data_IF_283900704871
#
_entry.id   IF_283900704871
#
_cell.length_a   1.000
_cell.length_b   1.000
_cell.length_c   1.000
_cell.angle_alpha   90.00
_cell.angle_beta   90.00
_cell.angle_gamma   90.00
#
_symmetry.space_group_name_H-M   'P 1'
#
loop_
_entity.id
_entity.type
_entity.pdbx_description
1 polymer ?
#
# COMPACT_ATOMS: atom_id res chain seq x y z
N UNK A 1 -41.38 -15.08 -11.61
CA UNK A 1 -40.32 -16.00 -11.97
C UNK A 1 -39.39 -15.59 -12.54
N UNK A 2 -38.36 -15.83 -11.43
CA UNK A 2 -36.77 -15.01 -11.79
C UNK A 2 -36.42 -14.25 -13.19
N UNK A 3 -36.00 -12.81 -13.21
CA UNK A 3 -35.31 -12.61 -14.22
C UNK A 3 -33.88 -12.81 -13.87
N UNK A 4 -33.15 -14.07 -14.40
CA UNK A 4 -32.16 -14.11 -14.34
C UNK A 4 -31.27 -14.57 -15.88
N UNK A 5 -32.03 -14.16 -16.90
CA UNK A 5 -31.97 -14.80 -17.82
C UNK A 5 -30.04 -14.11 -18.52
N UNK A 6 -29.53 -15.02 -18.51
CA UNK A 6 -28.21 -14.60 -19.42
C UNK A 6 -28.46 -14.64 -20.93
N UNK A 7 -28.85 -13.43 -21.38
CA UNK A 7 -29.18 -13.20 -22.88
C UNK A 7 -28.23 -11.95 -23.58
N UNK A 8 -27.42 -11.46 -22.64
CA UNK A 8 -26.34 -10.30 -23.01
C UNK A 8 -25.08 -11.23 -23.67
N UNK A 9 -24.61 -11.06 -24.66
CA UNK A 9 -23.66 -10.95 -25.18
C UNK A 9 -22.45 -10.33 -25.85
N UNK A 10 -21.27 -10.64 -25.23
CA UNK A 10 -20.02 -9.40 -25.10
C UNK A 10 -18.81 -10.17 -26.17
N UNK A 11 -18.23 -9.32 -27.48
CA UNK A 11 -17.29 -10.20 -27.95
C UNK A 11 -15.93 -9.19 -27.32
N UNK A 12 -14.75 -10.14 -26.76
CA UNK A 12 -13.24 -9.61 -26.14
C UNK A 12 -12.73 -10.10 -26.79
N UNK A 13 -11.53 -8.87 -27.35
CA UNK A 13 -10.44 -9.83 -27.96
C UNK A 13 -9.37 -9.52 -26.37
N UNK A 14 -8.35 -10.96 -26.51
CA UNK A 14 -7.27 -11.19 -26.03
C UNK A 14 -6.52 -11.19 -27.05
N UNK A 15 -4.98 -10.92 -26.25
CA UNK A 15 -3.81 -11.57 -26.80
C UNK A 15 -3.35 -13.14 -26.58
N UNK A 16 -2.63 -14.10 -26.65
CA UNK A 16 -2.21 -14.93 -26.40
C UNK A 16 -1.78 -15.35 -24.84
N UNK A 17 -1.31 -14.26 -24.27
CA UNK A 17 -0.88 -14.70 -23.03
C UNK A 17 -2.30 -14.00 -22.27
N UNK A 18 -3.10 -13.03 -22.55
CA UNK A 18 -3.89 -13.02 -21.80
C UNK A 18 -5.32 -14.16 -21.56
N UNK A 19 -5.36 -15.19 -22.65
CA UNK A 19 -6.13 -15.93 -22.95
C UNK A 19 -5.75 -17.06 -22.35
N UNK A 20 -4.55 -17.20 -21.98
CA UNK A 20 -3.89 -18.67 -21.64
C UNK A 20 -3.79 -18.26 -20.11
N UNK A 21 -3.36 -17.03 -19.46
CA UNK A 21 -3.83 -16.98 -17.90
C UNK A 21 -5.03 -17.21 -17.50
N UNK A 22 -6.33 -16.53 -18.29
CA UNK A 22 -7.49 -16.93 -17.96
C UNK A 22 -7.99 -18.23 -17.94
N UNK A 23 -7.50 -18.82 -18.93
CA UNK A 23 -7.40 -20.18 -19.44
C UNK A 23 -6.92 -21.24 -17.85
N UNK A 24 -5.38 -21.13 -17.57
CA UNK A 24 -4.54 -21.21 -16.65
C UNK A 24 -5.55 -21.78 -15.31
N UNK A 25 -6.46 -20.02 -14.97
CA UNK A 25 -7.09 -19.93 -14.02
C UNK A 25 -8.31 -20.28 -14.26
N UNK A 26 -9.26 -20.68 -14.83
CA UNK A 26 -10.04 -21.56 -15.22
C UNK A 26 -9.84 -23.36 -14.72
N UNK A 27 -8.81 -23.61 -15.47
CA UNK A 27 -8.53 -24.91 -15.26
C UNK A 27 -8.40 -25.43 -13.67
N UNK A 28 -7.67 -24.42 -13.25
CA UNK A 28 -7.40 -24.46 -11.55
C UNK A 28 -8.56 -24.39 -10.84
N UNK A 29 -9.41 -23.65 -11.21
CA UNK A 29 -10.42 -23.54 -10.42
C UNK A 29 -11.63 -25.07 -11.14
N UNK A 30 -11.41 -25.44 -12.02
CA UNK A 30 -12.29 -26.68 -12.78
C UNK A 30 -13.45 -25.99 -13.38
N UNK A 31 -13.47 -24.74 -13.86
CA UNK A 31 -14.46 -23.99 -14.56
C UNK A 31 -14.87 -24.12 -15.93
N UNK A 32 -15.13 -23.98 -16.73
CA UNK A 32 -15.00 -23.05 -18.25
C UNK A 32 -14.38 -22.00 -18.40
N UNK A 33 -14.16 -21.18 -19.66
CA UNK A 33 -13.62 -19.65 -19.81
C UNK A 33 -15.05 -19.29 -19.44
N UNK A 34 -16.22 -19.34 -19.68
CA UNK A 34 -17.46 -18.28 -19.29
C UNK A 34 -17.97 -18.39 -18.24
N UNK A 35 -18.32 -19.68 -17.40
CA UNK A 35 -18.08 -19.55 -15.47
C UNK A 35 -16.87 -18.97 -15.36
N UNK A 36 -15.77 -19.50 -15.84
CA UNK A 36 -14.37 -18.69 -14.50
C UNK A 36 -14.78 -16.92 -14.89
N UNK A 37 -14.78 -16.67 -15.85
CA UNK A 37 -15.27 -15.11 -16.10
C UNK A 37 -15.85 -14.63 -15.57
N UNK A 38 -17.40 -15.30 -15.77
CA UNK A 38 -18.56 -14.80 -14.75
C UNK A 38 -18.30 -14.53 -12.82
N UNK A 39 -17.37 -15.97 -12.22
CA UNK A 39 -17.29 -16.33 -11.59
C UNK A 39 -16.45 -15.12 -11.19
N UNK A 40 -15.06 -14.75 -12.30
CA UNK A 40 -14.22 -13.45 -11.88
C UNK A 40 -15.00 -12.47 -11.35
N UNK A 41 -15.25 -11.73 -12.24
CA UNK A 41 -16.38 -10.77 -12.14
C UNK A 41 -17.45 -10.72 -10.57
N UNK A 42 -17.62 -11.49 -10.27
CA UNK A 42 -18.46 -11.62 -9.35
C UNK A 42 -17.22 -12.32 -8.04
N UNK A 43 -16.57 -12.57 -8.12
CA UNK A 43 -15.19 -12.61 -6.85
C UNK A 43 -14.13 -11.92 -7.34
N UNK A 44 -14.29 -10.62 -8.00
CA UNK A 44 -13.12 -9.59 -7.71
C UNK A 44 -13.50 -8.89 -6.79
N UNK A 45 -13.25 -9.55 -5.43
CA UNK A 45 -12.67 -8.74 -4.45
C UNK A 45 -11.80 -7.09 -4.62
N UNK A 46 -12.56 -6.33 -4.84
CA UNK A 46 -11.80 -5.04 -5.87
C UNK A 46 -10.83 -4.99 -4.31
N UNK A 47 -9.94 -4.99 -4.85
CA UNK A 47 -9.09 -4.84 -3.83
C UNK A 47 -9.54 -4.07 -2.70
N UNK A 48 -9.25 -3.98 -1.70
CA UNK A 48 -10.17 -3.07 -0.80
C UNK A 48 -9.55 -2.00 -1.05
N UNK A 49 -10.52 -0.74 -1.68
CA UNK A 49 -9.76 0.23 -1.88
C UNK A 49 -8.92 1.09 -0.83
N UNK A 50 -9.37 0.85 0.49
CA UNK A 50 -8.80 1.00 1.76
C UNK A 50 -7.30 0.38 1.51
N UNK A 51 -7.21 -0.71 1.79
CA UNK A 51 -6.09 -1.43 1.83
C UNK A 51 -5.30 -1.35 0.72
N UNK A 52 -5.71 -0.56 -0.60
CA UNK A 52 -4.33 0.10 -1.35
C UNK A 52 -4.19 0.90 -1.36
N UNK A 53 -4.94 2.31 -0.23
CA UNK A 53 -4.80 3.41 0.30
C UNK A 53 -3.85 3.14 1.27
N UNK A 54 -3.99 2.07 2.46
CA UNK A 54 -3.18 2.15 3.35
C UNK A 54 -1.61 1.43 2.90
N UNK A 55 -1.75 0.70 1.80
CA UNK A 55 -0.43 0.01 1.15
C UNK A 55 0.53 1.54 0.92
N UNK A 56 -0.26 1.70 -0.16
CA UNK A 56 0.03 3.46 -0.88
C UNK A 56 0.63 4.47 0.56
N UNK A 57 -0.12 4.70 1.39
CA UNK A 57 0.73 5.49 2.69
C UNK A 57 2.18 4.88 3.01
N UNK A 58 1.93 3.34 3.74
CA UNK A 58 3.18 2.59 3.98
C UNK A 58 4.55 3.05 3.30
N UNK A 59 3.77 2.52 1.74
CA UNK A 59 5.21 2.98 1.06
C UNK A 59 5.88 4.38 0.99
N UNK A 60 4.68 5.19 0.88
CA UNK A 60 5.29 6.69 1.02
C UNK A 60 5.97 7.25 1.76
N UNK A 61 5.67 6.24 3.81
CA UNK A 61 5.86 6.52 5.23
C UNK A 61 7.91 5.79 4.95
N UNK A 62 7.92 4.21 4.03
CA UNK A 62 9.25 3.86 4.07
C UNK A 62 10.19 4.70 3.33
N UNK A 63 9.28 5.37 1.79
CA UNK A 63 10.32 6.35 1.31
C UNK A 63 10.83 7.07 2.34
N UNK A 64 10.24 7.85 2.89
CA UNK A 64 10.96 9.32 3.76
C UNK A 64 11.57 8.44 4.69
N UNK A 65 11.31 7.68 5.38
CA UNK A 65 12.40 7.18 6.35
C UNK A 65 13.79 6.80 5.61
N UNK A 66 13.75 6.26 3.97
CA UNK A 66 14.85 5.88 3.59
C UNK A 66 15.78 7.28 3.09
N UNK A 67 14.78 8.72 2.65
CA UNK A 67 15.21 9.51 2.45
C UNK A 67 15.90 10.43 3.84
N UNK A 68 15.36 10.65 5.01
CA UNK A 68 15.93 10.75 6.01
C UNK A 68 17.17 10.12 6.60
N UNK A 69 17.35 8.85 6.54
CA UNK A 69 18.63 7.92 6.42
C UNK A 69 19.50 8.37 5.54
N UNK A 70 19.53 8.70 4.16
CA UNK A 70 20.19 9.01 3.28
C UNK A 70 20.90 10.38 3.48
N UNK A 71 20.27 11.44 4.13
CA UNK A 71 20.15 12.47 4.42
C UNK A 71 21.51 12.36 5.59
N UNK A 72 20.94 11.65 7.06
CA UNK A 72 21.99 11.18 7.99
C UNK A 72 23.35 10.99 7.39
N UNK A 73 23.62 9.94 6.72
CA UNK A 73 24.38 9.64 5.89
C UNK A 73 25.19 10.67 5.02
N UNK A 74 24.65 11.59 4.04
CA UNK A 74 25.03 12.40 3.76
C UNK A 74 25.98 13.87 4.55
N UNK A 75 25.08 13.47 5.49
CA UNK A 75 25.36 15.44 6.38
C UNK A 75 26.65 14.31 7.25
N UNK A 76 27.21 12.90 7.81
CA UNK A 76 28.31 12.64 8.26
C UNK A 76 29.17 12.39 7.77
N UNK A 77 29.00 11.91 6.51
CA UNK A 77 30.26 11.61 5.29
C UNK A 77 30.23 13.38 4.51
N UNK A 78 30.01 14.35 4.53
CA UNK A 78 29.98 15.62 4.63
C UNK A 78 31.03 16.08 5.96
N UNK A 79 31.53 15.44 6.67
CA UNK A 79 31.79 16.39 7.70
C UNK A 79 31.11 17.29 8.28
N UNK A 80 30.18 17.88 8.48
CA UNK A 80 29.11 18.74 8.50
C UNK A 80 28.55 18.88 9.52
N UNK A 81 29.15 17.50 10.20
CA UNK A 81 28.25 17.13 12.25
C UNK A 81 29.11 18.02 13.03
N UNK A 82 29.40 19.14 13.12
CA UNK A 82 29.50 19.76 14.37
C UNK A 82 29.08 18.96 15.84
N UNK A 83 30.01 19.27 16.73
CA UNK A 83 29.29 19.01 18.07
C UNK A 83 27.94 20.06 18.50
N UNK A 84 27.97 21.03 18.11
CA UNK A 84 27.13 21.74 18.34
C UNK A 84 25.18 21.60 17.57
N UNK A 85 25.81 20.61 15.89
CA UNK A 85 24.41 20.06 15.94
C UNK A 85 23.96 19.10 16.60
N UNK A 86 24.60 18.22 17.04
CA UNK A 86 24.25 16.75 17.88
C UNK A 86 24.30 17.50 19.17
N UNK A 87 24.33 18.62 20.01
CA UNK A 87 23.92 19.29 20.98
C UNK A 87 22.05 19.99 20.80
N UNK A 88 22.19 20.30 19.58
CA UNK A 88 21.07 20.98 19.55
C UNK A 88 19.84 19.92 19.38
N UNK A 89 20.09 18.84 18.95
CA UNK A 89 19.44 17.94 18.40
C UNK A 89 19.09 17.13 19.34
N UNK A 90 19.91 16.95 20.47
CA UNK A 90 19.28 16.19 21.93
C UNK A 90 18.47 17.53 22.73
N UNK A 91 18.57 18.53 22.73
CA UNK A 91 17.61 19.35 23.33
C UNK A 91 16.21 19.56 22.59
N UNK A 92 16.26 19.51 20.94
CA UNK A 92 14.96 19.42 20.80
C UNK A 92 14.51 18.20 20.84
N UNK A 93 15.25 17.19 21.08
CA UNK A 93 14.15 15.80 21.49
C UNK A 93 13.96 15.67 23.50
N UNK A 94 14.56 16.55 23.53
CA UNK A 94 14.27 16.62 25.30
C UNK A 94 13.03 17.69 25.10
N UNK A 95 12.67 18.40 24.41
CA UNK A 95 11.83 19.64 24.38
C UNK A 95 10.61 18.58 23.83
N UNK A 96 10.92 17.80 23.20
CA UNK A 96 9.68 17.22 22.53
C UNK A 96 8.89 16.55 23.33
N UNK A 97 10.06 15.55 24.16
CA UNK A 97 9.37 14.68 25.29
C UNK A 97 8.49 15.16 26.38
N UNK A 98 9.03 16.33 26.72
CA UNK A 98 8.40 17.48 27.38
C UNK A 98 6.92 17.85 27.12
N UNK A 99 6.82 18.12 25.87
CA UNK A 99 5.68 18.49 25.38
C UNK A 99 4.49 17.43 25.45
N UNK A 100 5.38 16.41 24.87
CA UNK A 100 4.47 14.81 24.93
C UNK A 100 3.84 14.60 25.92
N UNK A 101 4.66 14.71 27.03
CA UNK A 101 4.46 14.02 28.98
C UNK A 101 3.76 15.44 29.47
N UNK A 102 3.25 16.31 28.90
CA UNK A 102 2.67 17.70 29.53
C UNK A 102 1.37 17.72 28.66
N UNK A 103 0.82 17.13 27.16
CA UNK A 103 -0.21 16.51 26.24
C UNK A 103 -0.97 15.44 26.99
N UNK A 104 0.25 14.36 27.26
CA UNK A 104 -0.40 13.31 28.20
C UNK A 104 -1.01 13.48 29.52
N UNK A 105 -0.30 13.92 30.11
CA UNK A 105 -0.94 14.67 31.36
C UNK A 105 -2.38 15.24 31.36
N UNK A 106 -2.28 15.77 30.11
CA UNK A 106 -3.81 16.98 29.59
C UNK A 106 -4.75 16.44 29.35
N UNK A 107 -4.59 15.68 28.43
CA UNK A 107 -5.72 14.29 27.49
C UNK A 107 -5.70 12.91 27.54
N UNK A 108 -4.47 12.42 28.21
CA UNK A 108 -4.71 11.02 28.43
C UNK A 108 -5.37 10.40 29.31
N UNK A 109 -6.03 9.57 29.12
CA UNK A 109 -6.99 9.25 29.87
C UNK A 109 -6.04 7.86 31.27
#
# INVERSE_FOLDING_TARGET
>A
MSSDKRDITKLIRFNDREYQIVMENANACNMNFSAYVRYAISNIKMPNTDMRKHILKLINEVNHIGNNVNQIVRNNNSGLYMDSDKTRLMEYMRLLNLKVGAFMEKYGD
#
